data_IF_791451772755
#
_entry.id   IF_791451772755
#
_cell.length_a   1.000
_cell.length_b   1.000
_cell.length_c   1.000
_cell.angle_alpha   90.00
_cell.angle_beta   90.00
_cell.angle_gamma   90.00
#
_symmetry.space_group_name_H-M   'P 1'
#
loop_
_entity.id
_entity.type
_entity.pdbx_description
1 polymer ?
#
# COMPACT_ATOMS: atom_id res chain seq x y z
N UNK A 1 1.78 -40.09 -38.39
CA UNK A 1 0.58 -39.36 -37.81
C UNK A 1 0.89 -38.70 -36.46
N UNK A 2 1.72 -37.32 -35.94
CA UNK A 2 1.97 -36.74 -35.42
C UNK A 2 0.86 -36.19 -34.36
N UNK A 3 1.11 -36.78 -32.90
CA UNK A 3 0.59 -36.59 -31.57
C UNK A 3 0.14 -35.10 -31.71
N UNK A 4 -1.37 -34.80 -31.82
CA UNK A 4 -2.01 -33.56 -31.39
C UNK A 4 -1.86 -33.19 -29.88
N UNK A 5 -0.53 -32.38 -29.44
CA UNK A 5 -0.47 -31.78 -28.12
C UNK A 5 -1.67 -31.02 -28.10
N UNK A 6 -2.11 -31.67 -26.83
CA UNK A 6 -3.59 -30.93 -26.10
C UNK A 6 -2.64 -29.63 -25.78
N UNK A 7 -3.16 -28.35 -26.46
CA UNK A 7 -3.44 -27.05 -26.11
C UNK A 7 -2.94 -27.04 -24.48
N UNK A 8 -2.28 -26.19 -23.85
CA UNK A 8 -2.29 -25.84 -22.65
C UNK A 8 -3.58 -24.95 -22.03
N UNK A 9 -4.77 -26.14 -21.71
CA UNK A 9 -5.52 -25.10 -20.97
C UNK A 9 -5.80 -23.81 -20.27
N UNK A 10 -5.94 -22.62 -20.57
CA UNK A 10 -5.14 -21.44 -19.78
C UNK A 10 -6.59 -21.54 -18.88
N UNK A 11 -6.00 -21.67 -17.36
CA UNK A 11 -6.46 -21.62 -16.06
C UNK A 11 -7.12 -20.15 -15.79
N UNK A 12 -8.84 -20.26 -16.13
CA UNK A 12 -9.33 -19.18 -16.20
C UNK A 12 -8.83 -18.87 -14.50
N UNK A 13 -8.36 -17.78 -14.24
CA UNK A 13 -8.06 -17.15 -12.78
C UNK A 13 -9.68 -16.93 -11.83
N UNK A 14 -10.63 -17.50 -12.05
CA UNK A 14 -11.81 -16.99 -11.39
C UNK A 14 -12.49 -17.74 -11.37
N UNK A 15 -12.16 -19.15 -11.00
CA UNK A 15 -13.31 -20.54 -10.75
C UNK A 15 -13.63 -20.70 -9.21
N UNK A 16 -14.02 -21.32 -8.76
CA UNK A 16 -14.90 -21.10 -7.43
C UNK A 16 -13.76 -21.43 -6.30
N UNK A 17 -12.35 -21.88 -6.62
CA UNK A 17 -11.28 -22.34 -5.97
C UNK A 17 -10.80 -20.29 -5.36
N UNK A 18 -10.81 -19.46 -6.56
CA UNK A 18 -10.22 -18.08 -6.67
C UNK A 18 -11.22 -17.85 -5.25
N UNK A 19 -12.91 -17.66 -5.84
CA UNK A 19 -13.87 -17.26 -4.61
C UNK A 19 -13.60 -18.25 -3.09
N UNK A 20 -13.36 -19.15 -3.25
CA UNK A 20 -13.38 -19.79 -1.81
C UNK A 20 -12.19 -19.19 -1.05
N UNK A 21 -11.07 -19.04 -1.62
CA UNK A 21 -9.74 -18.44 -1.12
C UNK A 21 -10.37 -16.80 -0.65
N UNK A 22 -10.51 -16.72 -1.80
CA UNK A 22 -10.92 -14.91 -1.21
C UNK A 22 -11.79 -14.81 0.19
N UNK A 23 -13.11 -15.37 0.06
CA UNK A 23 -14.03 -15.96 1.19
C UNK A 23 -13.04 -16.13 2.54
N UNK A 24 -12.22 -17.56 2.18
CA UNK A 24 -11.39 -17.54 3.66
C UNK A 24 -10.17 -16.52 4.10
N UNK A 25 -9.79 -15.67 3.12
CA UNK A 25 -8.72 -15.07 3.33
C UNK A 25 -10.01 -13.63 4.32
N UNK A 26 -10.86 -13.48 3.71
CA UNK A 26 -11.83 -12.40 4.63
C UNK A 26 -12.12 -12.87 5.56
N UNK A 27 -12.87 -14.04 5.88
CA UNK A 27 -13.21 -14.64 6.91
C UNK A 27 -11.84 -14.64 8.25
N UNK A 28 -10.85 -14.85 7.69
CA UNK A 28 -9.36 -14.61 8.29
C UNK A 28 -8.97 -13.66 8.88
N UNK A 29 -9.46 -12.30 7.98
CA UNK A 29 -9.29 -10.66 8.25
C UNK A 29 -10.22 -10.06 9.32
N UNK A 30 -11.27 -10.98 9.38
CA UNK A 30 -12.31 -10.42 9.77
C UNK A 30 -12.36 -11.24 11.65
N UNK A 31 -11.81 -12.33 12.04
CA UNK A 31 -11.06 -13.04 12.77
C UNK A 31 -10.45 -12.52 13.61
N UNK A 32 -9.39 -12.17 13.33
CA UNK A 32 -7.92 -11.72 13.14
C UNK A 32 -8.60 -9.89 13.81
N UNK A 33 -9.10 -9.27 13.20
CA UNK A 33 -9.68 -8.08 13.51
C UNK A 33 -10.63 -8.05 14.78
N UNK A 34 -11.28 -9.29 15.22
CA UNK A 34 -12.03 -9.38 16.39
C UNK A 34 -11.15 -9.58 17.49
N UNK A 35 -10.35 -10.49 17.29
CA UNK A 35 -9.02 -10.77 18.18
C UNK A 35 -8.38 -9.53 18.65
N UNK A 36 -7.98 -8.83 17.71
CA UNK A 36 -7.28 -7.81 17.89
C UNK A 36 -7.65 -6.56 18.42
N UNK A 37 -9.38 -6.38 18.45
CA UNK A 37 -10.29 -5.62 19.25
C UNK A 37 -9.61 -5.60 20.43
N UNK A 38 -9.79 -7.16 21.25
CA UNK A 38 -9.79 -7.55 22.31
C UNK A 38 -8.43 -7.46 23.07
N UNK A 39 -7.46 -7.21 22.20
CA UNK A 39 -5.88 -6.66 22.41
C UNK A 39 -5.51 -5.47 23.25
N UNK A 40 -4.92 -5.08 24.22
CA UNK A 40 -4.73 -3.90 24.82
C UNK A 40 -3.89 -3.86 25.98
N UNK A 41 -3.51 -2.91 26.48
CA UNK A 41 -2.85 -2.36 27.99
C UNK A 41 -3.94 -2.14 29.33
N UNK A 42 -5.23 -1.62 28.23
CA UNK A 42 -6.17 -0.40 28.95
C UNK A 42 -6.86 -1.84 30.21
N UNK A 43 -7.01 -3.05 30.33
CA UNK A 43 -7.39 -3.77 30.78
C UNK A 43 -9.06 -4.12 30.49
N UNK A 44 -9.21 -3.42 29.41
CA UNK A 44 -10.78 -3.78 28.67
C UNK A 44 -10.70 -5.21 27.75
N UNK A 45 -11.53 -5.93 28.48
CA UNK A 45 -11.68 -7.45 28.15
C UNK A 45 -12.67 -7.44 27.28
N UNK A 46 -12.88 -8.67 26.38
CA UNK A 46 -13.90 -8.88 25.47
C UNK A 46 -15.67 -8.63 25.95
N UNK A 47 -15.58 -9.10 27.13
CA UNK A 47 -16.54 -8.74 27.83
C UNK A 47 -17.07 -7.25 27.93
N UNK A 48 -16.29 -6.64 27.96
CA UNK A 48 -16.71 -5.32 28.25
C UNK A 48 -17.20 -5.08 26.84
N UNK A 49 -16.11 -5.03 25.79
CA UNK A 49 -16.90 -4.38 24.08
C UNK A 49 -18.10 -4.94 24.16
N UNK A 50 -18.49 -6.40 24.31
CA UNK A 50 -19.50 -6.97 24.21
C UNK A 50 -20.68 -6.23 24.54
N UNK A 51 -20.80 -5.56 25.95
CA UNK A 51 -21.63 -4.84 27.19
C UNK A 51 -21.76 -3.55 26.53
N UNK A 52 -20.52 -3.08 26.12
CA UNK A 52 -20.46 -1.43 25.26
C UNK A 52 -21.39 -1.31 23.99
N UNK A 53 -21.39 -2.57 23.23
CA UNK A 53 -21.84 -2.66 21.97
C UNK A 53 -23.36 -3.26 22.00
N UNK A 54 -23.59 -3.53 23.10
CA UNK A 54 -25.29 -3.88 23.59
C UNK A 54 -26.10 -2.73 24.15
N UNK A 55 -25.26 -1.52 24.19
CA UNK A 55 -25.84 -0.54 25.12
C UNK A 55 -25.56 -0.77 26.57
N UNK A 56 -25.40 -1.53 27.35
CA UNK A 56 -25.01 -1.45 28.72
C UNK A 56 -23.37 -0.40 28.65
N UNK A 57 -23.08 0.44 29.44
CA UNK A 57 -22.83 1.88 29.23
C UNK A 57 -21.83 1.25 30.41
N UNK A 58 -20.91 0.33 30.19
CA UNK A 58 -19.80 -0.37 30.93
C UNK A 58 -18.84 0.91 30.93
N UNK A 59 -19.17 2.09 31.89
CA UNK A 59 -17.23 2.46 32.48
C UNK A 59 -17.39 1.56 33.49
N UNK A 60 -15.95 0.91 33.19
CA UNK A 60 -14.83 -0.12 33.79
C UNK A 60 -13.84 1.10 34.71
N UNK A 61 -14.11 1.18 35.77
CA UNK A 61 -12.82 1.92 36.85
C UNK A 61 -12.20 2.95 36.02
N UNK A 62 -12.86 4.33 35.67
CA UNK A 62 -12.57 5.48 35.20
C UNK A 62 -11.93 5.69 33.50
N UNK A 63 -11.79 4.34 33.07
CA UNK A 63 -11.36 4.15 31.90
C UNK A 63 -12.49 4.82 30.91
N UNK A 64 -12.82 5.67 30.16
CA UNK A 64 -13.74 5.07 29.16
C UNK A 64 -14.11 4.04 28.04
N UNK A 65 -14.97 2.91 28.21
CA UNK A 65 -14.24 1.89 27.31
C UNK A 65 -14.67 2.07 25.75
N UNK A 66 -15.64 3.18 25.48
CA UNK A 66 -15.77 3.69 24.26
C UNK A 66 -14.84 4.62 23.74
N UNK A 67 -14.03 5.47 24.44
CA UNK A 67 -12.50 6.22 23.82
C UNK A 67 -11.35 5.10 23.40
N UNK A 68 -11.36 4.28 24.36
CA UNK A 68 -10.36 3.17 23.81
C UNK A 68 -10.64 2.70 22.50
N UNK A 69 -11.54 2.13 22.57
CA UNK A 69 -12.44 1.45 21.68
C UNK A 69 -12.18 2.25 19.87
N UNK A 70 -13.21 3.79 20.25
CA UNK A 70 -13.23 4.49 18.73
C UNK A 70 -11.88 5.11 18.87
N UNK A 71 -11.02 5.53 19.85
CA UNK A 71 -10.03 6.51 19.23
C UNK A 71 -8.53 5.73 19.26
N UNK A 72 -8.57 4.17 19.52
CA UNK A 72 -7.47 3.72 19.18
C UNK A 72 -7.23 2.35 18.89
N UNK A 73 -8.17 1.77 19.31
CA UNK A 73 -8.28 -0.24 18.37
C UNK A 73 -8.99 -0.01 17.41
N UNK A 74 -9.90 0.88 17.02
CA UNK A 74 -10.60 0.72 15.78
C UNK A 74 -9.78 1.51 14.66
N UNK A 75 -9.54 2.59 14.93
CA UNK A 75 -8.51 3.37 13.87
C UNK A 75 -7.45 2.43 13.51
N UNK A 76 -7.02 1.97 14.39
CA UNK A 76 -5.85 1.28 14.10
C UNK A 76 -6.09 0.43 13.33
N UNK A 77 -7.01 -0.64 13.53
CA UNK A 77 -7.45 -1.96 12.72
C UNK A 77 -7.85 -1.47 11.35
N UNK A 78 -8.61 -0.43 10.82
CA UNK A 78 -9.18 0.29 10.22
C UNK A 78 -7.84 0.53 9.01
N UNK A 79 -6.91 0.81 9.96
CA UNK A 79 -6.11 1.86 9.15
C UNK A 79 -5.29 0.41 8.68
N UNK A 80 -4.65 -0.82 9.35
CA UNK A 80 -3.72 -1.91 8.79
C UNK A 80 -4.40 -2.60 7.64
N UNK A 81 -5.74 -2.60 7.87
CA UNK A 81 -6.57 -3.65 7.16
C UNK A 81 -6.47 -2.36 5.72
N UNK A 82 -6.65 -1.42 5.75
CA UNK A 82 -6.15 -0.42 4.63
C UNK A 82 -5.13 -0.34 4.00
N UNK A 83 -4.25 -0.16 5.20
CA UNK A 83 -2.81 -0.29 4.37
C UNK A 83 -2.19 -1.14 3.46
N UNK A 84 -2.47 -2.72 4.31
CA UNK A 84 -2.86 -3.99 3.65
C UNK A 84 -2.84 -3.88 2.11
N UNK A 85 -4.32 -3.75 2.03
CA UNK A 85 -5.40 -3.82 0.79
C UNK A 85 -4.17 -3.26 -0.33
N UNK A 86 -3.79 -1.69 0.16
CA UNK A 86 -3.13 -0.58 -0.58
C UNK A 86 -1.79 -1.50 -0.91
N UNK A 87 -0.94 -1.97 0.04
CA UNK A 87 0.61 -2.02 -0.49
C UNK A 87 0.70 -3.57 -1.45
N UNK A 88 -0.21 -4.47 -0.83
CA UNK A 88 -0.83 -5.86 -1.48
C UNK A 88 -0.67 -5.69 -2.93
N UNK A 89 -2.24 -4.82 -3.59
CA UNK A 89 -2.53 -4.55 -4.44
C UNK A 89 -1.37 -3.98 -5.33
N UNK A 90 -0.42 -2.69 -4.83
CA UNK A 90 0.37 -1.97 -5.38
C UNK A 90 1.62 -2.80 -5.56
N UNK A 91 1.49 -4.25 -4.63
CA UNK A 91 2.85 -4.84 -5.17
C UNK A 91 2.37 -6.34 -6.24
N UNK A 92 0.86 -6.18 -6.63
CA UNK A 92 0.42 -7.29 -7.49
C UNK A 92 0.57 -6.48 -9.00
N UNK A 93 -0.11 -5.17 -8.62
CA UNK A 93 0.08 -4.07 -10.12
C UNK A 93 1.34 -4.15 -10.73
N UNK A 94 2.42 -4.02 -10.11
CA UNK A 94 3.65 -3.45 -10.33
C UNK A 94 4.09 -5.15 -10.56
N UNK A 95 4.29 -6.31 -9.83
CA UNK A 95 4.62 -7.08 -10.60
C UNK A 95 4.33 -7.80 -11.87
N UNK A 96 2.86 -7.40 -12.20
CA UNK A 96 1.97 -7.65 -13.16
C UNK A 96 2.68 -7.07 -14.42
N UNK A 97 2.78 -5.51 -14.00
CA UNK A 97 3.59 -4.83 -14.67
C UNK A 97 4.94 -5.23 -15.74
N UNK A 98 5.93 -5.58 -14.37
CA UNK A 98 7.01 -5.90 -14.73
C UNK A 98 7.47 -7.20 -15.19
N UNK A 99 6.18 -8.10 -15.09
CA UNK A 99 6.71 -9.38 -15.32
C UNK A 99 7.69 -9.83 -14.68
N UNK A 100 7.73 -9.44 -12.96
CA UNK A 100 8.56 -9.88 -11.79
C UNK A 100 7.87 -10.39 -10.86
N UNK A 101 8.24 -11.29 -10.19
CA UNK A 101 7.71 -11.12 -8.76
C UNK A 101 8.42 -10.91 -7.80
N UNK A 102 9.85 -10.10 -7.79
CA UNK A 102 10.41 -9.02 -6.97
C UNK A 102 10.04 -7.85 -6.85
N UNK A 103 9.35 -7.19 -8.12
CA UNK A 103 8.90 -5.76 -7.92
C UNK A 103 7.92 -5.57 -6.98
N UNK A 104 8.47 -4.49 -6.15
CA UNK A 104 7.27 -3.95 -5.08
C UNK A 104 7.44 -2.28 -5.34
N UNK A 105 6.49 -1.54 -5.03
CA UNK A 105 6.86 -0.49 -4.41
C UNK A 105 8.01 0.13 -4.03
N UNK A 106 8.76 -0.43 -2.88
CA UNK A 106 9.85 -0.44 -2.49
C UNK A 106 11.25 -0.76 -3.44
N UNK A 107 10.65 -1.71 -4.71
CA UNK A 107 11.61 -1.43 -5.64
C UNK A 107 11.83 -0.64 -6.77
N UNK A 108 10.67 0.28 -6.75
CA UNK A 108 10.75 1.78 -7.40
C UNK A 108 10.90 3.06 -6.68
N UNK A 109 11.17 2.80 -5.58
CA UNK A 109 11.56 3.90 -4.52
C UNK A 109 10.64 4.62 -4.29
N UNK A 110 9.20 4.38 -3.96
CA UNK A 110 7.95 4.84 -4.00
C UNK A 110 7.72 5.21 -2.57
N UNK A 111 8.03 4.07 -1.80
CA UNK A 111 7.85 4.24 -0.55
C UNK A 111 8.79 5.30 0.37
N UNK A 112 10.52 5.53 -0.02
CA UNK A 112 11.46 6.53 0.70
C UNK A 112 10.71 7.56 -0.42
N UNK A 113 10.68 8.26 -1.44
CA UNK A 113 10.12 9.37 -2.08
C UNK A 113 9.16 9.64 -1.77
N UNK A 114 8.30 9.40 -1.09
CA UNK A 114 6.59 9.31 -0.06
C UNK A 114 7.27 9.92 1.19
N UNK A 115 8.40 9.45 1.90
CA UNK A 115 8.34 9.88 2.93
C UNK A 115 9.56 10.92 2.98
N UNK A 116 10.26 11.07 2.08
CA UNK A 116 11.49 11.88 2.16
C UNK A 116 10.34 13.21 1.88
N UNK A 117 9.60 13.55 0.72
CA UNK A 117 8.78 14.79 0.37
C UNK A 117 8.12 15.22 1.98
N UNK A 118 7.31 14.42 2.38
CA UNK A 118 7.00 14.83 3.37
C UNK A 118 7.91 14.83 4.37
N UNK A 119 8.93 14.34 4.73
CA UNK A 119 10.01 15.01 5.45
C UNK A 119 10.37 16.63 5.01
N UNK A 120 10.90 16.78 3.87
CA UNK A 120 11.12 17.95 3.21
C UNK A 120 10.37 19.00 3.16
N UNK A 121 9.43 18.70 3.20
CA UNK A 121 7.93 19.92 3.56
C UNK A 121 8.05 19.87 4.94
N UNK A 122 8.23 18.82 6.08
CA UNK A 122 7.78 19.82 7.38
C UNK A 122 9.26 20.40 7.67
N UNK A 123 10.47 20.25 7.28
CA UNK A 123 11.85 20.25 7.46
C UNK A 123 11.49 22.07 7.42
N UNK A 124 10.98 22.67 6.12
CA UNK A 124 10.97 23.92 6.16
C UNK A 124 9.72 24.81 6.62
N UNK A 125 9.32 23.82 7.81
CA UNK A 125 7.88 24.61 8.23
C UNK A 125 6.58 24.72 7.75
N UNK A 126 6.34 24.24 6.11
CA UNK A 126 5.32 24.20 5.94
C UNK A 126 4.19 23.51 6.10
N UNK A 127 3.04 24.54 6.48
CA UNK A 127 1.97 23.55 7.14
C UNK A 127 1.16 23.18 6.31
N UNK A 128 1.17 22.36 5.84
CA UNK A 128 0.04 21.33 4.59
C UNK A 128 -0.74 20.56 5.55
N UNK A 129 -2.13 21.06 5.33
CA UNK A 129 -3.22 20.00 5.62
C UNK A 129 -3.31 18.70 5.50
N UNK A 130 -3.70 17.83 6.24
CA UNK A 130 -4.02 16.62 6.74
C UNK A 130 -4.71 15.86 5.36
N UNK A 131 -5.38 16.14 4.33
CA UNK A 131 -5.55 15.95 3.04
C UNK A 131 -4.77 16.09 2.05
N UNK A 132 -4.00 17.30 2.13
CA UNK A 132 -2.93 17.69 1.42
C UNK A 132 -1.69 16.84 1.65
N UNK A 133 -1.41 16.00 2.43
CA UNK A 133 -0.19 15.34 2.97
C UNK A 133 -0.05 14.32 2.06
N UNK A 134 -1.12 13.67 1.77
CA UNK A 134 -1.72 12.40 0.10
C UNK A 134 -1.19 12.93 -0.87
N UNK A 135 -0.93 14.08 -1.49
CA UNK A 135 -0.56 14.83 -2.81
C UNK A 135 0.65 14.46 -2.46
N UNK A 136 1.53 15.19 -1.71
CA UNK A 136 2.81 15.84 -1.34
C UNK A 136 3.62 14.26 -1.58
N UNK A 137 2.90 13.23 -0.24
CA UNK A 137 3.53 12.32 -0.35
C UNK A 137 3.53 11.28 -2.26
N UNK A 138 2.66 11.42 -2.61
CA UNK A 138 2.10 11.28 -4.19
C UNK A 138 3.29 11.34 -4.92
N UNK A 139 3.37 13.10 -4.97
CA UNK A 139 4.06 13.96 -5.51
C UNK A 139 5.62 13.32 -4.98
N UNK A 140 6.24 13.02 -4.83
CA UNK A 140 7.29 12.16 -4.09
C UNK A 140 7.65 10.96 -4.46
N UNK A 141 6.39 10.17 -4.27
CA UNK A 141 6.57 8.70 -4.36
C UNK A 141 6.91 8.26 -6.05
N UNK A 142 5.93 9.27 -6.75
CA UNK A 142 5.49 9.40 -8.56
C UNK A 142 7.24 10.13 -9.25
N UNK A 143 7.57 10.79 -8.79
CA UNK A 143 9.09 11.55 -8.60
C UNK A 143 10.29 10.58 -8.63
N UNK A 144 10.25 9.98 -7.57
CA UNK A 144 10.83 8.61 -7.38
C UNK A 144 10.95 7.54 -8.13
N UNK A 145 9.61 6.84 -8.75
CA UNK A 145 9.03 6.07 -9.03
C UNK A 145 9.80 6.19 -10.57
N UNK A 146 9.44 7.37 -10.94
CA UNK A 146 9.47 7.67 -12.32
C UNK A 146 11.24 8.19 -12.36
N UNK A 147 12.37 8.89 -11.45
CA UNK A 147 13.79 8.88 -11.25
C UNK A 147 14.36 7.30 -11.62
N UNK A 148 13.45 6.49 -10.99
CA UNK A 148 14.00 4.79 -11.04
C UNK A 148 14.22 4.19 -12.86
N UNK A 149 12.82 4.45 -12.89
CA UNK A 149 12.34 3.88 -14.68
C UNK A 149 13.16 4.79 -15.25
N UNK A 150 13.66 5.90 -15.02
CA UNK A 150 14.25 6.84 -16.23
C UNK A 150 15.84 5.92 -15.95
N UNK A 151 16.61 5.92 -14.94
CA UNK A 151 17.46 5.35 -14.54
C UNK A 151 17.92 3.65 -15.16
N UNK A 152 16.80 2.96 -14.75
CA UNK A 152 16.64 1.56 -15.49
C UNK A 152 16.58 1.49 -17.02
N UNK A 153 16.30 2.77 -17.78
CA UNK A 153 16.13 2.84 -19.43
C UNK A 153 15.04 1.69 -19.81
N UNK A 154 15.21 1.88 -21.05
CA UNK A 154 14.21 1.35 -22.27
C UNK A 154 14.67 -0.53 -22.10
N UNK A 155 15.54 -1.09 -21.47
CA UNK A 155 15.73 -1.86 -21.08
C UNK A 155 15.25 -2.49 -20.04
N UNK A 156 14.11 -2.01 -19.32
CA UNK A 156 13.40 -2.66 -18.06
C UNK A 156 12.86 -3.57 -18.38
N UNK A 157 12.26 -3.92 -19.43
CA UNK A 157 12.10 -5.21 -19.52
C UNK A 157 12.74 -6.42 -19.98
N UNK A 158 14.09 -6.61 -19.94
CA UNK A 158 15.18 -7.43 -19.72
C UNK A 158 16.25 -7.64 -19.07
N UNK A 159 16.13 -6.66 -17.76
CA UNK A 159 17.05 -6.87 -16.99
C UNK A 159 16.45 -6.21 -15.70
N UNK A 160 15.68 -7.16 -14.66
CA UNK A 160 14.84 -6.94 -13.56
C UNK A 160 16.02 -6.45 -12.70
N UNK A 161 17.50 -6.74 -12.82
CA UNK A 161 18.62 -6.55 -11.73
C UNK A 161 18.88 -5.15 -11.66
N UNK A 162 18.73 -4.02 -13.24
CA UNK A 162 18.85 -2.60 -13.41
C UNK A 162 17.92 -1.99 -12.59
N UNK A 163 16.63 -2.38 -12.61
CA UNK A 163 15.46 -1.94 -12.31
C UNK A 163 15.91 -2.31 -10.93
N UNK A 164 16.25 -2.95 -10.08
CA UNK A 164 16.59 -3.01 -8.50
C UNK A 164 17.72 -2.33 -8.23
N UNK A 165 18.60 -2.63 -8.64
CA UNK A 165 19.76 -1.87 -8.60
C UNK A 165 19.71 0.11 -8.25
N UNK A 166 18.81 0.69 -9.58
CA UNK A 166 18.35 1.50 -9.52
C UNK A 166 17.51 2.21 -8.74
N UNK A 167 16.87 1.71 -7.95
CA UNK A 167 15.49 1.40 -7.15
C UNK A 167 16.68 1.60 -5.84
N UNK A 168 17.26 0.61 -5.58
CA UNK A 168 17.68 0.37 -3.92
C UNK A 168 19.06 1.63 -4.08
N UNK A 169 19.23 2.28 -5.00
CA UNK A 169 19.96 3.07 -4.98
C UNK A 169 19.63 4.96 -4.69
N UNK A 170 18.19 4.57 -5.42
CA UNK A 170 17.60 6.15 -4.99
C UNK A 170 16.91 6.08 -4.00
N UNK A 171 16.19 4.94 -3.40
CA UNK A 171 16.13 4.43 -2.16
C UNK A 171 16.79 5.18 -0.99
N UNK A 172 18.17 4.59 -0.85
CA UNK A 172 19.35 5.20 -0.14
C UNK A 172 19.69 6.93 0.22
N UNK A 173 19.93 7.12 -1.36
CA UNK A 173 19.96 8.20 -1.30
C UNK A 173 18.73 9.46 -1.08
N UNK A 174 17.47 8.64 -0.93
CA UNK A 174 16.69 9.42 -0.56
C UNK A 174 16.22 9.38 1.28
N UNK A 175 16.60 8.13 1.81
CA UNK A 175 16.90 7.80 2.92
C UNK A 175 18.11 8.68 3.50
N UNK A 176 18.80 8.52 2.73
CA UNK A 176 20.12 9.68 3.35
C UNK A 176 20.04 11.17 3.61
N UNK A 177 18.90 11.49 2.08
CA UNK A 177 18.69 12.92 2.14
C UNK A 177 17.57 13.43 3.15
N UNK A 178 16.45 12.14 4.03
CA UNK A 178 15.85 12.26 4.95
C UNK A 178 16.25 12.24 6.32
N UNK A 179 17.14 11.38 6.39
CA UNK A 179 18.17 11.32 7.63
C UNK A 179 18.46 12.91 7.86
N UNK A 180 19.14 13.35 6.95
CA UNK A 180 20.09 14.89 7.10
C UNK A 180 18.78 15.78 7.46
N UNK A 181 17.65 15.78 6.91
CA UNK A 181 16.67 16.51 7.45
C UNK A 181 16.27 16.62 8.70
N UNK A 182 16.14 15.11 9.24
CA UNK A 182 15.64 14.64 10.43
C UNK A 182 16.13 15.49 11.64
N UNK A 183 17.72 15.39 11.06
CA UNK A 183 18.73 15.95 12.47
C UNK A 183 18.98 17.29 12.06
N UNK A 184 18.94 18.00 11.05
CA UNK A 184 19.41 19.28 10.63
C UNK A 184 17.91 20.39 11.27
N UNK A 185 16.63 19.61 11.15
CA UNK A 185 15.21 20.21 11.21
C UNK A 185 14.94 19.51 12.60
N UNK A 186 15.20 18.72 13.35
CA UNK A 186 14.67 17.87 14.52
C UNK A 186 13.30 18.96 15.10
N UNK A 187 13.46 20.31 15.64
CA UNK A 187 12.39 21.08 16.04
C UNK A 187 10.99 20.63 14.73
N UNK A 188 10.93 20.56 13.61
CA UNK A 188 10.24 20.64 12.84
C UNK A 188 9.95 19.32 12.38
N UNK A 189 10.46 18.60 12.38
CA UNK A 189 10.86 16.92 11.98
C UNK A 189 10.44 16.39 12.69
N UNK A 190 10.06 16.48 14.25
CA UNK A 190 10.01 15.52 15.71
C UNK A 190 9.07 14.37 15.24
N UNK A 191 7.67 14.73 14.78
CA UNK A 191 6.49 13.94 14.35
C UNK A 191 6.74 13.01 13.39
N UNK A 192 8.02 13.41 12.15
CA UNK A 192 8.13 12.34 11.36
C UNK A 192 9.18 11.20 11.82
N UNK A 193 10.16 11.54 12.54
CA UNK A 193 10.96 10.92 13.38
C UNK A 193 10.39 10.19 13.90
N UNK A 194 9.36 10.15 14.53
CA UNK A 194 8.54 9.41 15.57
C UNK A 194 7.59 8.45 14.55
N UNK A 195 7.29 8.78 13.25
CA UNK A 195 6.80 8.18 12.48
C UNK A 195 7.34 6.82 11.43
N UNK A 196 8.57 7.67 11.06
CA UNK A 196 9.68 6.60 9.95
C UNK A 196 9.85 5.29 10.45
N UNK A 197 9.48 4.54 11.40
CA UNK A 197 9.91 3.35 11.79
C UNK A 197 8.33 2.52 11.16
N UNK A 198 7.93 3.14 10.56
CA UNK A 198 5.95 3.00 10.11
C UNK A 198 5.37 2.65 11.83
N UNK A 199 4.17 3.26 11.96
CA UNK A 199 3.43 2.76 12.96
C UNK A 199 2.17 2.96 12.74
N UNK A 200 1.37 2.09 13.00
CA UNK A 200 -0.26 2.16 13.21
C UNK A 200 -1.19 2.84 14.68
N UNK A 201 -0.42 3.45 15.36
CA UNK A 201 -0.59 3.71 16.75
C UNK A 201 -1.08 5.01 16.58
N UNK A 202 -1.32 6.02 16.14
CA UNK A 202 -0.64 7.67 15.93
C UNK A 202 -2.24 7.70 14.73
N UNK A 203 -3.14 6.95 14.75
CA UNK A 203 -4.31 7.31 14.03
C UNK A 203 -5.37 7.93 14.07
N UNK A 204 -6.29 9.03 14.08
CA UNK A 204 -8.01 9.21 13.82
C UNK A 204 -8.30 8.70 12.86
N UNK A 205 -9.44 8.15 13.58
CA UNK A 205 -10.87 7.16 12.73
C UNK A 205 -10.96 7.59 11.65
N UNK A 206 -11.02 9.77 11.12
CA UNK A 206 -11.36 10.12 10.49
C UNK A 206 -10.23 9.79 9.12
N UNK A 207 -8.82 9.83 10.00
CA UNK A 207 -7.62 9.50 8.17
C UNK A 207 -8.09 8.26 7.78
N UNK A 208 -7.85 7.23 8.98
CA UNK A 208 -8.83 5.75 8.35
C UNK A 208 -10.02 5.51 7.10
N UNK A 209 -11.15 6.27 7.79
CA UNK A 209 -12.44 6.17 7.10
C UNK A 209 -12.21 7.01 5.91
N UNK A 210 -11.59 8.62 5.48
CA UNK A 210 -11.26 9.16 4.41
C UNK A 210 -10.15 7.86 3.13
N UNK A 211 -9.44 7.41 3.95
CA UNK A 211 -8.64 6.36 2.85
C UNK A 211 -9.17 5.15 2.38
N UNK A 212 -10.21 4.31 2.86
CA UNK A 212 -10.89 3.73 2.63
C UNK A 212 -11.92 4.08 1.19
N UNK A 213 -12.79 4.93 0.95
CA UNK A 213 -12.69 5.27 -0.53
C UNK A 213 -11.85 5.50 -1.37
N UNK A 214 -10.79 5.84 -1.54
CA UNK A 214 -9.78 5.91 -2.07
C UNK A 214 -9.14 4.71 -2.81
N UNK A 215 -8.89 4.27 -1.53
CA UNK A 215 -8.47 2.52 -1.69
C UNK A 215 -9.56 1.72 -2.59
N UNK A 216 -10.84 1.63 -2.37
CA UNK A 216 -11.80 0.98 -2.97
C UNK A 216 -11.78 1.57 -4.48
N UNK A 217 -11.65 2.94 -5.12
CA UNK A 217 -11.66 3.37 -6.49
C UNK A 217 -10.59 3.12 -6.81
N UNK A 218 -9.18 3.32 -6.15
CA UNK A 218 -8.00 2.33 -7.19
C UNK A 218 -7.75 1.18 -6.88
N UNK A 219 -8.91 0.18 -6.06
CA UNK A 219 -8.65 -1.25 -6.46
C UNK A 219 -9.71 -1.41 -7.43
N UNK A 220 -10.96 -0.68 -8.05
CA UNK A 220 -11.60 -0.83 -8.93
C UNK A 220 -11.11 -0.88 -10.41
N UNK A 221 -10.19 0.38 -10.38
CA UNK A 221 -9.44 0.87 -11.39
C UNK A 221 -8.25 -0.55 -11.86
N UNK A 222 -7.75 -1.01 -10.49
CA UNK A 222 -6.71 -1.96 -10.59
C UNK A 222 -7.57 -3.48 -11.26
N UNK A 223 -9.05 -3.56 -11.02
CA UNK A 223 -9.49 -5.00 -11.16
C UNK A 223 -9.96 -4.48 -12.36
N UNK A 224 -10.14 -3.60 -13.29
CA UNK A 224 -10.53 -2.96 -14.78
C UNK A 224 -9.15 -3.53 -15.55
N UNK A 225 -8.22 -2.90 -14.76
CA UNK A 225 -6.77 -3.91 -15.81
C UNK A 225 -6.23 -4.75 -15.92
N UNK A 226 -6.72 -5.62 -14.93
CA UNK A 226 -6.60 -7.12 -14.53
C UNK A 226 -6.38 -7.97 -15.96
N UNK A 227 -7.64 -7.77 -17.26
CA UNK A 227 -8.14 -8.43 -17.88
C UNK A 227 -6.66 -8.10 -19.05
N UNK A 228 -6.20 -6.82 -19.21
CA UNK A 228 -5.08 -6.09 -19.95
C UNK A 228 -4.04 -6.63 -19.70
N UNK A 229 -3.85 -6.94 -17.97
CA UNK A 229 -2.44 -7.44 -17.44
C UNK A 229 -2.37 -8.87 -17.79
N UNK A 230 -3.25 -9.43 -17.52
CA UNK A 230 -3.21 -11.16 -18.08
C UNK A 230 -2.62 -11.43 -19.64
N UNK A 231 -3.36 -10.26 -20.46
CA UNK A 231 -3.17 -10.55 -22.10
C UNK A 231 -1.30 -9.86 -22.28
N UNK A 232 -1.40 -8.97 -21.06
CA UNK A 232 0.29 -8.35 -21.71
C UNK A 232 1.39 -9.68 -20.74
N UNK A 233 0.88 -10.58 -20.21
CA UNK A 233 1.86 -12.00 -20.18
C UNK A 233 2.08 -12.51 -21.07
N UNK A 234 1.44 -12.72 -22.10
CA UNK A 234 1.77 -13.39 -23.37
C UNK A 234 2.71 -12.40 -24.14
N UNK A 235 3.12 -11.43 -24.31
CA UNK A 235 3.96 -10.82 -24.72
C UNK A 235 3.49 -9.32 -25.12
N UNK A 236 4.24 -8.31 -25.60
CA UNK A 236 3.50 -6.79 -25.48
C UNK A 236 3.18 -7.12 -26.98
N UNK A 237 3.96 -7.86 -27.82
CA UNK A 237 3.55 -7.99 -29.41
C UNK A 237 2.25 -8.64 -29.61
N UNK A 238 2.33 -9.69 -28.70
CA UNK A 238 0.58 -10.61 -29.18
C UNK A 238 -0.67 -9.58 -27.89
N UNK A 239 -0.23 -8.92 -27.25
CA UNK A 239 -1.55 -7.91 -26.11
C UNK A 239 -2.02 -7.14 -27.26
N UNK A 240 -1.06 -6.35 -28.31
CA UNK A 240 -1.19 -5.38 -29.10
C UNK A 240 -1.43 -5.67 -30.19
N UNK A 241 -1.64 -6.88 -30.45
CA UNK A 241 -2.41 -7.31 -31.98
C UNK A 241 -4.00 -7.94 -31.41
N UNK A 242 -4.25 -8.09 -29.60
CA UNK A 242 -5.66 -8.12 -29.09
C UNK A 242 -5.86 -6.64 -28.62
N UNK A 243 -5.14 -5.22 -29.26
CA UNK A 243 -6.15 -4.56 -28.62
C UNK A 243 -5.41 -3.54 -27.71
N UNK A 244 -5.05 -4.47 -27.39
CA UNK A 244 -3.99 -3.22 -25.64
C UNK A 244 -3.56 -2.25 -25.80
N UNK A 245 -4.04 -1.90 -25.21
CA UNK A 245 -3.00 -0.14 -25.14
C UNK A 245 -1.82 -0.32 -24.21
N UNK A 246 -0.68 -0.60 -25.13
CA UNK A 246 0.32 -1.43 -23.74
C UNK A 246 0.62 -0.31 -22.35
N UNK A 247 1.18 1.19 -23.59
CA UNK A 247 2.08 2.07 -22.65
C UNK A 247 0.74 3.28 -21.89
N UNK A 248 -0.48 3.06 -22.42
CA UNK A 248 -1.36 3.33 -20.79
C UNK A 248 -1.72 2.26 -20.38
N UNK A 249 -2.07 1.26 -20.40
CA UNK A 249 -1.98 0.59 -19.30
C UNK A 249 -1.14 0.19 -18.25
N UNK A 250 0.18 -0.04 -18.46
CA UNK A 250 1.48 0.17 -17.93
C UNK A 250 1.63 1.52 -17.06
N UNK A 251 1.39 2.44 -17.52
CA UNK A 251 1.29 3.86 -16.66
C UNK A 251 0.24 4.12 -15.57
N UNK A 252 -1.32 3.41 -16.15
CA UNK A 252 -2.29 3.57 -15.11
C UNK A 252 -1.97 2.58 -14.13
N UNK A 253 -1.26 1.51 -14.70
CA UNK A 253 -1.33 0.69 -13.23
C UNK A 253 0.01 1.03 -12.36
N UNK A 254 0.79 1.37 -12.63
CA UNK A 254 2.35 2.23 -12.01
C UNK A 254 1.12 3.28 -11.29
N UNK A 255 0.75 4.50 -11.75
CA UNK A 255 0.16 5.08 -11.72
C UNK A 255 -0.75 4.86 -10.09
N UNK A 256 -1.98 3.71 -10.47
CA UNK A 256 -2.45 3.19 -9.28
C UNK A 256 -1.77 2.86 -7.99
N UNK A 257 -0.58 2.05 -8.46
CA UNK A 257 0.60 1.41 -7.35
C UNK A 257 1.10 2.68 -6.55
N UNK A 258 1.53 3.80 -7.13
CA UNK A 258 2.08 4.84 -6.78
C UNK A 258 1.06 5.39 -5.35
N UNK A 259 -0.57 5.36 -6.20
CA UNK A 259 -1.52 6.05 -5.40
C UNK A 259 -1.46 5.48 -3.94
N UNK A 260 -1.75 4.19 -4.29
CA UNK A 260 -1.81 3.14 -2.99
C UNK A 260 -0.72 3.25 -2.21
N UNK A 261 0.63 3.45 -2.66
CA UNK A 261 1.72 3.26 -2.02
C UNK A 261 1.64 4.71 -1.10
N UNK A 262 1.64 5.78 -1.74
CA UNK A 262 1.60 6.83 -1.14
C UNK A 262 0.31 7.09 -0.03
N UNK A 263 -0.67 6.78 -0.18
CA UNK A 263 -1.54 6.35 0.58
C UNK A 263 -1.81 5.88 1.58
N UNK A 264 -0.36 4.59 1.68
CA UNK A 264 0.13 3.54 2.77
C UNK A 264 0.87 4.42 3.95
N UNK A 265 1.82 4.96 3.17
CA UNK A 265 3.16 5.80 3.44
C UNK A 265 2.29 7.06 4.64
N UNK A 266 1.23 7.64 3.97
CA UNK A 266 0.77 8.95 4.55
C UNK A 266 0.00 8.81 5.70
N UNK A 267 -0.68 7.33 5.92
CA UNK A 267 -1.38 6.35 7.07
C UNK A 267 -0.68 5.91 7.87
N UNK A 268 0.16 5.13 7.73
CA UNK A 268 1.37 4.31 8.38
C UNK A 268 2.21 4.35 8.41
N UNK A 269 3.16 5.27 7.51
CA UNK A 269 4.68 5.42 7.59
C UNK A 269 5.38 4.83 5.90
N UNK A 270 6.76 4.62 6.40
CA UNK A 270 7.21 3.94 5.41
C UNK A 270 7.09 2.20 5.88
N UNK A 271 6.36 1.54 5.58
CA UNK A 271 5.98 0.41 5.83
C UNK A 271 6.49 -0.75 5.09
N UNK A 272 7.59 -1.26 4.86
CA UNK A 272 8.09 -2.05 3.53
C UNK A 272 7.31 -3.79 3.86
N UNK A 273 7.60 -4.54 2.79
CA UNK A 273 7.94 -5.65 2.13
C UNK A 273 6.47 -6.62 2.24
N UNK A 274 5.05 -5.75 2.47
CA UNK A 274 3.73 -6.25 2.38
C UNK A 274 3.41 -6.32 1.31
N UNK A 275 3.87 -5.50 0.14
CA UNK A 275 3.70 -6.21 -1.37
C UNK A 275 4.49 -7.31 -2.05
N UNK A 276 5.46 -7.51 -1.67
CA UNK A 276 6.11 -9.19 -1.95
C UNK A 276 5.81 -10.47 -1.59
N UNK A 277 5.54 -10.87 -2.97
CA UNK A 277 4.10 -12.30 -2.56
C UNK A 277 4.46 -12.75 -3.92
#
# INVERSE_FOLDING_TARGET
MPAQGSLPRAARGGGPAGVAVLAALLVATVLVGLWHLTQGTSGVDAADLVRYLTGDGADTEGAPVGEIFTGSRLPRLLAGVAVGFALGSAGALLQSVTRNALASPDTLAVTAGSYFTLTLVAAFGLSVPLWASGAVAFAGGLAAAALVLLLAGRAAGTAGTRLILAGSATAMALDAATGMFLILFKQNTTGLFAWGSGSLAQLNIDASLRAFPLVALVLCVALALSRRLDVMHLGDDAASTLGVPIRSTRVTAVLCAVVLTSTAVTLAGPISFVGLG
#
